data_IF_451241273385
#
_entry.id   IF_451241273385
#
_cell.length_a   1.000
_cell.length_b   1.000
_cell.length_c   1.000
_cell.angle_alpha   90.00
_cell.angle_beta   90.00
_cell.angle_gamma   90.00
#
_symmetry.space_group_name_H-M   'P 1'
#
loop_
_entity.id
_entity.type
_entity.pdbx_description
1 polymer ?
#
# COMPACT_ATOMS: atom_id res chain seq x y z
N UNK A 1 6.86 26.82 9.20
CA UNK A 1 7.95 24.84 9.07
C UNK A 1 6.78 23.93 8.91
N UNK A 2 7.15 23.22 7.64
CA UNK A 2 6.28 22.68 7.59
C UNK A 2 6.35 20.76 8.00
N UNK A 3 4.84 20.57 8.05
CA UNK A 3 4.75 19.12 9.34
C UNK A 3 5.70 17.99 8.90
N UNK A 4 5.92 17.18 8.94
CA UNK A 4 6.66 15.78 9.22
C UNK A 4 5.48 14.86 9.02
N UNK A 5 5.30 13.79 8.29
CA UNK A 5 4.28 12.91 8.30
C UNK A 5 4.69 11.53 8.30
N UNK A 6 4.95 10.77 9.16
CA UNK A 6 5.57 9.30 8.92
C UNK A 6 4.23 8.15 8.91
N UNK A 7 4.60 7.83 7.44
CA UNK A 7 4.01 6.91 6.64
C UNK A 7 4.58 5.65 7.09
N UNK A 8 3.90 4.28 7.61
CA UNK A 8 4.13 2.56 7.90
C UNK A 8 2.85 2.00 7.48
N UNK A 9 3.36 0.66 7.56
CA UNK A 9 2.25 -0.09 7.37
C UNK A 9 3.22 -1.20 6.74
N UNK A 10 2.22 -2.38 6.20
CA UNK A 10 2.39 -3.45 5.64
C UNK A 10 1.33 -3.95 4.36
N UNK A 11 2.01 -4.33 3.56
CA UNK A 11 1.35 -5.23 2.58
C UNK A 11 1.56 -6.42 2.66
N UNK A 12 0.31 -7.26 2.53
CA UNK A 12 0.15 -8.91 2.85
C UNK A 12 -0.21 -9.38 1.10
N UNK A 13 0.66 -10.11 0.80
CA UNK A 13 0.74 -11.00 -0.18
C UNK A 13 0.75 -12.53 -0.65
N UNK A 14 0.69 -13.11 -1.47
CA UNK A 14 0.64 -14.73 -1.69
C UNK A 14 2.08 -14.86 -1.54
N UNK A 15 2.35 -16.14 -0.51
CA UNK A 15 3.51 -16.36 -0.14
C UNK A 15 4.33 -17.39 -1.61
N UNK A 16 3.40 -17.55 -2.84
CA UNK A 16 4.07 -18.33 -3.95
C UNK A 16 4.73 -17.35 -5.03
N UNK A 17 3.94 -16.52 -4.21
CA UNK A 17 4.48 -15.34 -5.56
C UNK A 17 5.96 -14.14 -5.12
N UNK A 18 6.09 -14.81 -3.64
CA UNK A 18 7.01 -13.91 -3.12
C UNK A 18 8.52 -13.48 -3.88
N UNK A 19 9.29 -14.49 -5.09
CA UNK A 19 9.91 -13.64 -5.53
C UNK A 19 9.97 -12.97 -6.84
N UNK A 20 8.66 -13.02 -7.49
CA UNK A 20 8.00 -12.10 -8.52
C UNK A 20 7.37 -10.62 -7.67
N UNK A 21 6.59 -10.63 -6.42
CA UNK A 21 6.40 -9.39 -5.40
C UNK A 21 7.62 -8.73 -5.26
N UNK A 22 9.11 -9.81 -5.21
CA UNK A 22 10.05 -8.63 -4.68
C UNK A 22 10.41 -8.05 -6.26
N UNK A 23 10.89 -8.81 -6.91
CA UNK A 23 11.32 -8.70 -8.21
C UNK A 23 10.42 -7.02 -9.14
N UNK A 24 9.14 -7.33 -8.41
CA UNK A 24 8.37 -6.03 -8.95
C UNK A 24 8.51 -4.80 -8.08
N UNK A 25 8.91 -5.05 -6.87
CA UNK A 25 9.10 -3.76 -5.95
C UNK A 25 10.60 -3.27 -6.26
N UNK A 26 11.53 -3.92 -6.89
CA UNK A 26 12.64 -3.68 -6.90
C UNK A 26 12.64 -2.76 -8.54
N UNK A 27 11.78 -2.83 -9.21
CA UNK A 27 11.99 -2.26 -10.39
C UNK A 27 10.72 -1.37 -10.86
N UNK A 28 9.77 -1.28 -9.74
CA UNK A 28 8.76 -0.26 -9.30
C UNK A 28 9.46 1.10 -9.22
N UNK A 29 9.24 1.74 -10.17
CA UNK A 29 9.85 3.29 -10.38
C UNK A 29 9.07 4.65 -9.42
N UNK A 30 9.61 5.06 -8.20
CA UNK A 30 9.01 6.28 -7.68
C UNK A 30 10.07 7.23 -7.98
N UNK A 31 9.25 8.60 -8.20
CA UNK A 31 10.24 9.63 -8.20
C UNK A 31 10.71 10.09 -6.99
N UNK A 32 11.45 11.54 -6.79
CA UNK A 32 12.35 12.38 -5.59
C UNK A 32 11.37 13.11 -4.56
N UNK A 33 9.35 13.50 -5.44
CA UNK A 33 8.49 13.72 -4.96
C UNK A 33 7.92 12.34 -3.56
N UNK A 34 7.91 11.21 -3.90
CA UNK A 34 7.46 10.10 -3.30
C UNK A 34 8.20 9.13 -3.57
N UNK A 35 9.52 9.16 -2.99
CA UNK A 35 10.29 7.58 -2.93
C UNK A 35 10.12 6.87 -1.87
N UNK A 36 9.48 5.68 -3.28
CA UNK A 36 9.24 4.14 -1.89
C UNK A 36 9.70 3.47 -2.42
N UNK A 37 11.48 3.30 -3.05
CA UNK A 37 12.53 2.14 -3.01
C UNK A 37 13.11 1.68 -1.73
N UNK A 38 12.84 3.05 -0.98
CA UNK A 38 13.86 2.69 0.40
C UNK A 38 12.84 2.52 1.87
N UNK A 39 11.49 2.43 1.17
CA UNK A 39 10.64 2.26 2.57
C UNK A 39 10.20 0.57 3.05
N UNK A 40 10.34 -0.11 2.10
CA UNK A 40 10.20 -1.25 2.25
C UNK A 40 11.02 -2.60 2.74
N UNK A 41 10.82 -2.85 3.93
CA UNK A 41 11.70 -4.04 4.91
C UNK A 41 11.66 -5.20 3.81
N UNK A 42 12.27 -6.33 4.45
CA UNK A 42 12.52 -7.68 3.81
C UNK A 42 10.70 -8.44 3.95
N UNK A 43 10.73 -8.94 2.83
CA UNK A 43 9.39 -9.89 2.64
C UNK A 43 9.27 -10.92 3.73
N UNK A 44 8.91 -10.80 5.15
CA UNK A 44 8.38 -11.75 6.01
C UNK A 44 7.71 -13.10 5.37
N UNK A 45 8.63 -13.73 4.80
CA UNK A 45 7.39 -15.00 4.77
C UNK A 45 6.66 -16.34 5.27
N UNK A 46 5.62 -15.96 5.77
CA UNK A 46 4.70 -17.32 6.23
C UNK A 46 4.24 -17.96 5.70
N UNK A 47 2.96 -19.13 6.24
CA UNK A 47 3.15 -20.25 5.85
C UNK A 47 1.33 -19.93 4.51
N UNK A 48 0.64 -18.81 5.11
CA UNK A 48 -0.53 -18.80 4.46
C UNK A 48 -0.87 -17.42 4.13
N UNK A 49 0.57 -16.52 4.00
CA UNK A 49 1.02 -15.19 3.41
C UNK A 49 2.46 -14.81 3.62
N UNK A 50 2.64 -13.71 2.96
CA UNK A 50 4.06 -13.55 2.81
C UNK A 50 3.72 -11.73 3.41
N UNK A 51 4.19 -10.85 3.94
CA UNK A 51 4.17 -9.47 4.78
C UNK A 51 5.60 -8.96 4.09
N UNK A 52 5.10 -7.45 3.60
CA UNK A 52 6.02 -6.55 3.38
C UNK A 52 5.36 -5.50 3.70
N UNK A 53 6.54 -5.67 5.41
CA UNK A 53 6.58 -4.48 6.22
C UNK A 53 6.94 -2.75 5.17
N UNK A 54 6.55 -1.93 5.58
CA UNK A 54 7.43 -0.54 5.23
C UNK A 54 6.97 0.92 6.04
N UNK A 55 7.94 1.55 6.19
CA UNK A 55 7.75 2.87 6.86
C UNK A 55 9.03 3.76 6.22
N UNK A 56 8.84 4.95 6.35
CA UNK A 56 9.55 6.30 6.12
C UNK A 56 9.14 7.56 6.52
N UNK A 57 9.78 8.40 7.06
CA UNK A 57 9.71 9.96 7.32
C UNK A 57 9.38 10.64 5.85
N UNK A 58 8.47 11.31 5.61
CA UNK A 58 8.14 12.63 4.63
C UNK A 58 7.42 13.90 4.79
N UNK A 59 7.94 14.46 3.70
CA UNK A 59 7.63 16.02 4.60
C UNK A 59 5.85 16.15 3.73
N UNK A 60 5.15 16.55 4.81
CA UNK A 60 3.87 17.08 4.75
C UNK A 60 3.14 16.17 3.97
N UNK A 61 3.07 14.56 4.12
CA UNK A 61 2.27 14.03 2.90
C UNK A 61 1.07 13.88 3.20
N UNK A 62 0.13 13.78 4.15
CA UNK A 62 -1.27 14.33 4.84
C UNK A 62 -1.45 15.21 3.73
N UNK A 63 -0.92 16.14 3.20
CA UNK A 63 -1.65 17.14 2.33
C UNK A 63 -1.63 17.05 0.92
N UNK A 64 -0.24 15.82 0.63
CA UNK A 64 0.08 15.40 -0.81
C UNK A 64 -0.99 13.60 -1.28
N UNK A 65 -2.14 13.39 0.05
CA UNK A 65 -2.60 12.33 0.06
C UNK A 65 -3.25 12.23 -1.69
N UNK A 66 -4.02 12.97 -2.08
CA UNK A 66 -4.12 12.75 -3.25
C UNK A 66 -3.82 12.50 -4.50
N UNK A 67 -2.23 12.84 -4.03
CA UNK A 67 -1.32 12.29 -5.52
C UNK A 67 -0.55 10.80 -4.82
N UNK A 68 -0.50 10.62 -3.42
CA UNK A 68 0.18 10.11 -3.11
C UNK A 68 -0.24 7.94 -3.46
N UNK A 69 -1.77 8.42 -3.45
CA UNK A 69 -2.45 7.24 -3.01
C UNK A 69 -2.77 6.77 -4.25
N UNK A 70 -3.04 7.78 -5.51
CA UNK A 70 -3.19 6.71 -7.06
C UNK A 70 -1.83 5.67 -7.00
N UNK A 71 -0.50 6.38 -6.38
CA UNK A 71 0.66 6.01 -6.69
C UNK A 71 0.84 4.79 -5.60
N UNK A 72 0.08 4.55 -4.79
CA UNK A 72 0.42 3.10 -3.75
C UNK A 72 -0.63 2.18 -4.28
N UNK A 73 -1.81 2.49 -5.25
CA UNK A 73 -2.77 1.61 -5.52
C UNK A 73 -2.43 0.79 -6.89
N UNK A 74 -1.67 1.83 -7.42
CA UNK A 74 -0.73 1.13 -8.62
C UNK A 74 0.39 0.45 -8.39
N UNK A 75 0.89 0.49 -7.18
CA UNK A 75 1.61 -0.17 -7.05
C UNK A 75 0.77 -1.77 -6.35
N UNK A 76 0.18 -1.35 -5.48
CA UNK A 76 -0.82 -2.94 -5.24
C UNK A 76 -1.53 -3.75 -6.28
N UNK A 77 -1.52 -3.43 -7.53
CA UNK A 77 -2.34 -3.55 -8.69
C UNK A 77 -1.10 -4.39 -9.35
N UNK A 78 0.30 -4.48 -8.93
CA UNK A 78 0.98 -4.62 -9.80
C UNK A 78 1.96 -6.32 -8.95
N UNK A 79 1.49 -6.02 -7.64
CA UNK A 79 1.75 -7.05 -6.65
C UNK A 79 0.57 -8.17 -6.72
N UNK A 80 0.95 -9.91 -6.34
CA UNK A 80 -0.12 -10.61 -5.42
C UNK A 80 -0.60 -9.93 -4.46
N UNK A 81 -0.99 -8.95 -4.18
CA UNK A 81 -1.42 -8.63 -3.06
C UNK A 81 -2.76 -8.74 -2.48
N UNK A 82 -3.01 -9.13 -1.29
CA UNK A 82 -4.50 -9.19 -0.83
C UNK A 82 -5.18 -8.65 0.21
N UNK A 83 -3.98 -7.53 0.68
CA UNK A 83 -4.37 -6.57 1.73
C UNK A 83 -3.04 -5.62 2.03
N UNK A 84 -3.52 -4.29 1.94
CA UNK A 84 -2.39 -3.48 2.71
C UNK A 84 -3.07 -2.79 3.77
N UNK A 85 -2.57 -2.20 4.60
CA UNK A 85 -2.58 -0.75 5.76
C UNK A 85 -1.48 -0.24 5.89
N UNK A 86 -1.84 1.22 5.83
CA UNK A 86 -1.29 1.97 5.79
C UNK A 86 -1.62 3.22 6.98
N UNK A 87 -1.05 3.87 7.69
CA UNK A 87 -0.78 4.89 8.76
C UNK A 87 -0.04 5.86 8.48
N UNK A 88 -0.78 6.82 8.14
CA UNK A 88 0.09 8.29 8.40
C UNK A 88 -0.34 8.95 9.68
N UNK A 89 1.04 9.16 10.44
CA UNK A 89 1.73 9.51 11.51
C UNK A 89 2.07 10.84 11.43
N UNK A 90 0.53 12.56 11.70
CA UNK A 90 1.54 13.83 11.37
C UNK A 90 1.11 14.62 12.90
N UNK A 91 2.30 15.51 12.78
CA UNK A 91 2.31 16.36 14.40
C UNK A 91 0.66 17.37 14.19
N UNK A 92 0.44 17.48 13.45
CA UNK A 92 -0.65 18.55 12.69
C UNK A 92 -1.71 17.64 12.98
N UNK A 93 -1.68 17.27 11.96
CA UNK A 93 -3.22 16.94 11.46
C UNK A 93 -3.77 15.10 12.17
N UNK A 94 -2.78 15.01 12.74
CA UNK A 94 -3.34 13.72 13.54
C UNK A 94 -3.05 12.21 12.87
N UNK A 95 -3.49 11.14 13.42
CA UNK A 95 -3.25 9.96 11.94
C UNK A 95 -4.35 10.00 11.63
N UNK A 96 -4.02 9.53 10.42
CA UNK A 96 -4.79 8.85 9.54
C UNK A 96 -4.79 7.31 9.30
N UNK A 97 -5.14 6.16 8.56
CA UNK A 97 -5.04 5.43 8.31
C UNK A 97 -5.87 4.38 7.19
N UNK A 98 -5.48 4.28 6.44
CA UNK A 98 -6.17 3.50 5.37
C UNK A 98 -5.76 1.72 4.68
N UNK A 99 -6.77 0.96 4.69
CA UNK A 99 -6.89 -0.51 4.67
C UNK A 99 -7.16 -0.92 3.22
N UNK A 100 -6.91 -1.56 2.62
CA UNK A 100 -6.99 -1.97 1.28
C UNK A 100 -7.15 -3.34 0.90
N UNK A 101 -8.41 -4.02 0.82
CA UNK A 101 -8.79 -5.50 0.52
C UNK A 101 -8.94 -5.64 -0.26
N UNK A 102 -8.49 -6.79 -1.05
CA UNK A 102 -8.45 -7.25 -2.59
C UNK A 102 -9.68 -7.98 -1.88
N UNK A 103 -10.83 -7.65 -3.29
CA UNK A 103 -12.26 -8.33 -3.07
C UNK A 103 -12.07 -9.39 -3.81
N UNK A 104 -11.34 -9.75 -4.45
CA UNK A 104 -11.36 -11.37 -5.17
C UNK A 104 -10.39 -12.25 -4.44
N UNK A 105 -10.25 -11.76 -3.16
CA UNK A 105 -9.17 -12.58 -2.06
C UNK A 105 -8.13 -13.31 -3.05
N UNK A 106 -8.24 -14.68 -2.67
CA UNK A 106 -6.78 -15.69 -3.01
C UNK A 106 -7.65 -16.18 -4.08
N UNK A 107 -8.57 -15.53 -5.39
CA UNK A 107 -8.59 -15.75 -6.67
C UNK A 107 -7.50 -16.21 -7.37
N UNK A 108 -6.65 -17.79 -8.02
CA UNK A 108 -5.21 -17.77 -8.49
C UNK A 108 -5.64 -17.52 -10.05
N UNK A 109 -6.66 -17.24 -10.67
CA UNK A 109 -6.89 -17.28 -11.95
C UNK A 109 -7.18 -15.29 -12.45
N UNK A 110 -6.65 -14.51 -11.22
CA UNK A 110 -6.97 -13.27 -11.31
C UNK A 110 -5.93 -12.31 -11.00
N UNK A 111 -5.38 -12.15 -12.67
CA UNK A 111 -3.78 -10.87 -12.44
C UNK A 111 -3.90 -10.30 -11.84
N UNK A 112 -3.15 -9.61 -10.79
CA UNK A 112 -2.72 -8.76 -10.04
C UNK A 112 -3.46 -6.95 -10.64
N UNK A 113 -3.46 -7.08 -11.76
CA UNK A 113 -3.68 -5.57 -12.49
C UNK A 113 -5.41 -5.51 -12.49
N UNK A 114 -6.14 -7.32 -12.61
CA UNK A 114 -7.38 -7.10 -12.77
C UNK A 114 -8.55 -7.04 -12.03
N UNK A 115 -7.35 -6.84 -10.22
CA UNK A 115 -7.84 -7.49 -8.94
C UNK A 115 -8.87 -5.93 -8.41
N UNK A 116 -9.45 -6.15 -7.86
CA UNK A 116 -10.54 -5.54 -7.33
C UNK A 116 -10.66 -4.89 -6.18
N UNK A 117 -10.26 -3.86 -5.48
CA UNK A 117 -9.65 -3.63 -3.91
C UNK A 117 -11.55 -2.65 -3.05
N UNK A 118 -11.42 -2.75 -2.23
CA UNK A 118 -12.17 -2.34 -1.35
C UNK A 118 -11.42 -1.21 -0.16
N UNK A 119 -11.48 -0.43 0.13
CA UNK A 119 -10.71 0.84 0.47
C UNK A 119 -11.44 1.46 1.47
N UNK A 120 -11.46 1.54 2.76
CA UNK A 120 -11.12 2.18 3.97
C UNK A 120 -10.54 3.29 5.00
N UNK A 121 -11.33 4.33 4.79
CA UNK A 121 -10.35 5.39 5.76
C UNK A 121 -11.13 5.57 7.04
N UNK A 122 -10.09 6.04 8.40
CA UNK A 122 -10.18 6.05 9.43
C UNK A 122 -10.97 5.31 10.19
N UNK A 123 -10.92 3.79 10.02
CA UNK A 123 -11.58 2.37 10.65
C UNK A 123 -13.17 2.61 10.95
N UNK A 124 -13.90 3.60 9.63
CA UNK A 124 -15.28 4.00 9.57
C UNK A 124 -15.18 3.41 8.18
N UNK A 125 -16.55 1.78 8.82
CA UNK A 125 -17.16 1.86 7.25
C UNK A 125 -17.66 2.62 6.33
N UNK A 126 -17.53 4.10 6.25
CA UNK A 126 -17.76 5.29 5.58
C UNK A 126 -17.06 6.18 4.85
N UNK A 127 -17.17 4.95 3.57
CA UNK A 127 -16.66 5.88 2.16
C UNK A 127 -15.80 4.76 1.16
N UNK A 128 -17.09 3.92 0.79
CA UNK A 128 -16.60 3.50 -0.82
C UNK A 128 -16.53 4.82 -2.25
N UNK A 129 -15.35 4.24 -1.83
CA UNK A 129 -14.71 4.77 -3.55
C UNK A 129 -14.99 3.35 -4.56
N UNK A 130 -16.01 3.68 -5.46
CA UNK A 130 -15.94 2.39 -6.56
C UNK A 130 -15.07 2.02 -7.15
N UNK A 131 -14.83 0.94 -8.02
CA UNK A 131 -13.78 0.32 -8.85
C UNK A 131 -14.39 1.76 -9.90
N UNK A 132 -12.99 2.13 -10.01
CA UNK A 132 -12.91 3.26 -11.22
C UNK A 132 -12.84 2.18 -12.75
N UNK A 133 -14.14 1.87 -13.62
CA UNK A 133 -14.16 1.79 -14.98
C UNK A 133 -12.90 1.71 -15.72
#
# INVERSE_FOLDING_TARGET
MGSETTVSGVIVTDPQFSDEDFETLTRFQFDEKYPFPNMFGPIQRGYLSCSIPFGRVFKSLVEELDEWEPRFESLLSTLHCRSASVRFADEIHGDLSLEYVCVDGWLRDVAPRKRSWRKWRNGSEADWVGPVD
#
